data_IF_924653756716
#
_entry.id   IF_924653756716
#
_cell.length_a   1.000
_cell.length_b   1.000
_cell.length_c   1.000
_cell.angle_alpha   90.00
_cell.angle_beta   90.00
_cell.angle_gamma   90.00
#
_symmetry.space_group_name_H-M   'P 1'
#
loop_
_entity.id
_entity.type
_entity.pdbx_description
1 polymer ?
#
# COMPACT_ATOMS: atom_id res chain seq x y z
N UNK A 1 9.36 -1.66 -8.47
CA UNK A 1 9.16 -3.05 -7.68
C UNK A 1 8.20 -2.76 -7.23
N UNK A 2 8.59 -1.90 -5.92
CA UNK A 2 7.77 -1.50 -4.51
C UNK A 2 6.26 -1.50 -5.35
N UNK A 3 6.02 -0.84 -6.08
CA UNK A 3 4.62 -0.39 -6.13
C UNK A 3 4.11 -1.65 -7.08
N UNK A 4 4.67 -2.17 -7.33
CA UNK A 4 3.86 -3.65 -8.03
C UNK A 4 3.82 -4.94 -7.24
N UNK A 5 4.73 -4.41 -5.92
CA UNK A 5 4.52 -5.75 -5.21
C UNK A 5 3.41 -5.30 -4.08
N UNK A 6 3.33 -3.88 -4.05
CA UNK A 6 1.87 -3.20 -3.16
C UNK A 6 0.65 -3.58 -3.62
N UNK A 7 0.36 -3.70 -5.09
CA UNK A 7 -0.41 -3.63 -6.22
C UNK A 7 -0.92 -5.55 -5.74
N UNK A 8 0.14 -6.24 -5.73
CA UNK A 8 -0.16 -7.30 -5.69
C UNK A 8 -0.46 -7.99 -4.47
N UNK A 9 0.35 -7.35 -3.49
CA UNK A 9 -0.60 -7.44 -2.12
C UNK A 9 -1.99 -6.92 -1.81
N UNK A 10 -2.43 -5.95 -2.23
CA UNK A 10 -3.79 -5.45 -2.32
C UNK A 10 -4.61 -5.94 -3.07
N UNK A 11 -4.16 -6.91 -4.19
CA UNK A 11 -5.30 -7.84 -5.19
C UNK A 11 -5.37 -8.93 -4.19
N UNK A 12 -4.56 -9.48 -3.33
CA UNK A 12 -4.54 -10.47 -2.59
C UNK A 12 -5.37 -10.56 -0.88
N UNK A 13 -5.04 -8.93 -0.55
CA UNK A 13 -6.12 -8.58 0.50
C UNK A 13 -7.57 -8.45 0.33
N UNK A 14 -7.71 -8.24 -1.03
CA UNK A 14 -9.52 -7.88 -1.52
C UNK A 14 -9.55 -9.33 -2.11
N UNK A 15 -8.85 -9.96 -2.18
CA UNK A 15 -9.17 -11.78 -2.76
C UNK A 15 -9.61 -12.47 -1.60
N UNK A 16 -9.22 -12.05 -0.22
CA UNK A 16 -9.57 -12.90 1.10
C UNK A 16 -11.14 -12.45 1.58
N UNK A 17 -11.69 -13.51 1.99
CA UNK A 17 -12.96 -12.92 2.88
C UNK A 17 -12.73 -13.16 4.71
N UNK A 18 -13.25 -12.75 5.05
CA UNK A 18 -13.58 -12.96 6.32
C UNK A 18 -14.05 -14.41 7.09
N UNK A 19 -14.00 -15.07 6.20
CA UNK A 19 -14.62 -16.13 6.51
C UNK A 19 -13.24 -17.55 6.09
N UNK A 20 -12.21 -17.04 6.01
CA UNK A 20 -10.56 -17.41 5.60
C UNK A 20 -9.85 -16.93 6.26
N UNK A 21 -10.27 -16.55 7.78
CA UNK A 21 -9.53 -16.06 8.53
C UNK A 21 -9.84 -16.31 9.99
N UNK A 22 -8.74 -17.22 10.59
CA UNK A 22 -9.22 -17.75 12.17
C UNK A 22 -9.00 -16.62 12.85
N UNK A 23 -10.11 -16.80 13.99
CA UNK A 23 -10.00 -15.75 15.21
C UNK A 23 -8.40 -15.97 15.51
N UNK A 24 -8.19 -14.46 16.15
CA UNK A 24 -6.92 -14.58 16.57
C UNK A 24 -7.30 -15.40 17.93
N UNK A 25 -5.78 -16.53 18.31
CA UNK A 25 -5.79 -17.23 19.78
C UNK A 25 -6.22 -16.64 20.88
N UNK A 26 -7.39 -15.23 21.29
CA UNK A 26 -7.56 -14.90 22.40
C UNK A 26 -9.26 -14.48 22.39
N UNK A 27 -10.00 -14.54 21.19
CA UNK A 27 -11.33 -14.65 21.39
C UNK A 27 -11.63 -13.53 21.21
N UNK A 28 -10.86 -12.35 21.34
CA UNK A 28 -10.89 -10.64 21.98
C UNK A 28 -10.98 -9.51 20.54
N UNK A 29 -11.27 -8.24 20.47
CA UNK A 29 -12.08 -8.22 19.32
C UNK A 29 -11.30 -7.10 18.45
N UNK A 30 -10.47 -8.24 17.73
CA UNK A 30 -10.20 -7.58 16.12
C UNK A 30 -11.08 -8.86 15.71
N UNK A 31 -11.90 -8.52 15.06
CA UNK A 31 -12.40 -9.76 14.17
C UNK A 31 -11.66 -9.96 12.90
N UNK A 32 -11.65 -10.91 12.27
CA UNK A 32 -10.82 -11.45 11.08
C UNK A 32 -10.98 -10.41 10.14
N UNK A 33 -12.91 -9.93 9.88
CA UNK A 33 -13.05 -8.95 8.78
C UNK A 33 -12.65 -7.19 9.12
N UNK A 34 -12.18 -7.19 10.39
CA UNK A 34 -11.42 -6.05 11.27
C UNK A 34 -10.14 -5.83 10.78
N UNK A 35 -9.37 -6.46 10.96
CA UNK A 35 -8.16 -6.43 10.95
C UNK A 35 -7.79 -6.93 8.83
N UNK A 36 -8.51 -7.54 8.29
CA UNK A 36 -8.42 -7.14 6.72
C UNK A 36 -8.99 -6.28 6.35
N UNK A 37 -9.83 -5.64 7.08
CA UNK A 37 -10.23 -4.19 6.59
C UNK A 37 -9.15 -3.25 6.73
N UNK A 38 -8.77 -3.44 8.33
CA UNK A 38 -7.54 -2.23 9.11
C UNK A 38 -6.00 -2.45 7.51
N UNK A 39 -6.11 -3.85 7.44
CA UNK A 39 -4.68 -4.15 6.46
C UNK A 39 -5.01 -3.38 4.90
N UNK A 40 -6.11 -3.71 4.28
CA UNK A 40 -6.65 -2.75 2.81
C UNK A 40 -6.44 -1.52 2.77
N UNK A 41 -6.82 -0.59 4.14
CA UNK A 41 -6.72 0.48 4.15
C UNK A 41 -5.25 0.82 4.44
N UNK A 42 -5.02 0.16 4.56
CA UNK A 42 -3.07 0.84 5.02
C UNK A 42 -2.29 0.44 3.50
N UNK A 43 -3.05 -0.71 2.58
CA UNK A 43 -2.14 -0.62 1.68
C UNK A 43 -2.77 0.00 0.71
N UNK A 44 -4.12 0.91 0.82
CA UNK A 44 -4.51 1.54 -0.17
C UNK A 44 -3.62 3.33 0.26
N UNK A 45 -3.23 3.25 1.67
CA UNK A 45 -2.88 4.45 1.79
C UNK A 45 -1.33 4.57 1.64
N UNK A 46 -0.64 3.37 1.59
CA UNK A 46 0.95 3.05 0.92
C UNK A 46 0.98 3.39 -0.57
N UNK A 47 0.17 3.08 -1.40
CA UNK A 47 -0.24 3.06 -2.82
C UNK A 47 -0.33 4.62 -2.92
N UNK A 48 -1.36 5.55 -2.37
CA UNK A 48 -1.32 6.84 -2.42
C UNK A 48 0.03 7.96 -1.74
N UNK A 49 0.33 7.50 -0.92
CA UNK A 49 2.05 7.75 -1.06
C UNK A 49 3.16 7.21 -2.14
N UNK A 50 3.17 6.41 -2.85
CA UNK A 50 4.03 6.20 -4.12
C UNK A 50 3.26 6.42 -4.88
N UNK A 51 1.97 7.37 -5.26
CA UNK A 51 1.58 8.25 -6.31
C UNK A 51 2.46 9.57 -5.88
N UNK A 52 2.18 10.04 -4.62
CA UNK A 52 3.02 11.26 -4.29
C UNK A 52 4.55 11.44 -4.49
N UNK A 53 5.15 9.98 -4.46
CA UNK A 53 6.47 10.26 -4.56
C UNK A 53 7.05 10.10 -5.79
N UNK A 54 6.35 8.88 -6.70
CA UNK A 54 6.47 8.94 -8.34
C UNK A 54 6.56 10.49 -8.77
N UNK A 55 5.09 11.47 -8.49
CA UNK A 55 5.12 13.13 -8.60
C UNK A 55 6.30 13.98 -8.41
N UNK A 56 6.33 13.34 -7.09
CA UNK A 56 7.80 14.33 -6.61
C UNK A 56 8.97 13.86 -7.53
N UNK A 57 9.62 12.76 -7.80
CA UNK A 57 10.61 12.41 -8.28
C UNK A 57 10.66 12.70 -10.04
N UNK A 58 9.22 13.16 -10.43
CA UNK A 58 9.10 13.11 -11.92
C UNK A 58 9.67 15.47 -11.89
N UNK A 59 9.44 15.83 -10.73
CA UNK A 59 9.01 17.50 -10.60
C UNK A 59 10.86 17.53 -10.94
N UNK A 60 11.50 16.86 -10.11
CA UNK A 60 13.01 16.82 -8.92
C UNK A 60 13.58 16.38 -10.44
N UNK A 61 13.39 15.30 -11.31
CA UNK A 61 13.96 15.18 -12.89
C UNK A 61 13.76 16.21 -13.46
N UNK A 62 13.02 16.92 -14.04
CA UNK A 62 12.75 18.08 -14.48
C UNK A 62 13.25 18.81 -14.45
N UNK A 63 13.79 19.29 -13.05
CA UNK A 63 14.36 20.31 -12.41
C UNK A 63 15.83 20.05 -12.30
N UNK A 64 16.51 19.19 -11.90
CA UNK A 64 17.80 18.21 -12.16
C UNK A 64 18.38 18.35 -13.73
N UNK A 65 17.49 18.09 -14.78
CA UNK A 65 17.54 17.58 -15.81
C UNK A 65 17.66 19.06 -16.97
N UNK A 66 17.35 20.58 -16.07
CA UNK A 66 17.86 21.98 -16.43
C UNK A 66 19.44 22.49 -15.86
N UNK A 67 19.68 21.59 -15.43
CA UNK A 67 20.66 21.94 -14.53
C UNK A 67 22.33 21.27 -15.46
N UNK A 68 22.50 22.60 -15.83
CA UNK A 68 24.31 22.58 -16.14
C UNK A 68 25.24 22.39 -15.02
N UNK A 69 26.27 21.66 -15.55
CA UNK A 69 27.64 21.71 -14.51
C UNK A 69 28.01 22.45 -15.13
N UNK A 70 28.63 23.92 -14.29
CA UNK A 70 29.81 24.56 -14.76
C UNK A 70 30.97 24.70 -14.70
#
# INVERSE_FOLDING_TARGET
MLRRTVLDLAREYQALTAVDLDTDTLGHPITAAEALNAARDALADVERALVMADDAADIAQRYTSRLKAR
#
